data_IF_497416718906
#
_entry.id   IF_497416718906
#
_cell.length_a   1.000
_cell.length_b   1.000
_cell.length_c   1.000
_cell.angle_alpha   90.00
_cell.angle_beta   90.00
_cell.angle_gamma   90.00
#
_symmetry.space_group_name_H-M   'P 1'
#
loop_
_entity.id
_entity.type
_entity.pdbx_description
1 polymer ?
#
# COMPACT_ATOMS: atom_id res chain seq x y z
N UNK A 1 37.10 -31.78 -17.11
CA UNK A 1 36.25 -31.14 -18.31
C UNK A 1 35.33 -30.60 -17.40
N UNK A 2 35.96 -29.03 -17.36
CA UNK A 2 34.85 -27.82 -16.71
C UNK A 2 34.08 -27.47 -18.01
N UNK A 3 33.11 -27.65 -18.58
CA UNK A 3 31.73 -27.61 -18.91
C UNK A 3 31.77 -25.70 -18.90
N UNK A 4 32.10 -25.00 -20.11
CA UNK A 4 32.01 -23.67 -20.04
C UNK A 4 30.64 -23.82 -20.34
N UNK A 5 29.70 -23.13 -19.62
CA UNK A 5 28.36 -22.86 -19.62
C UNK A 5 28.02 -22.07 -20.57
N UNK A 6 27.13 -22.35 -21.48
CA UNK A 6 26.59 -21.74 -22.42
C UNK A 6 25.65 -20.13 -21.78
N UNK A 7 26.09 -18.76 -21.45
CA UNK A 7 25.26 -17.81 -21.58
C UNK A 7 24.81 -18.05 -23.09
N UNK A 8 23.61 -18.51 -22.91
CA UNK A 8 22.75 -17.85 -24.30
C UNK A 8 21.72 -17.43 -23.49
N UNK A 9 20.97 -16.32 -23.85
CA UNK A 9 20.53 -15.18 -24.18
C UNK A 9 19.15 -15.95 -24.59
N UNK A 10 18.65 -17.63 -23.88
CA UNK A 10 17.91 -17.75 -24.38
C UNK A 10 15.72 -17.58 -23.92
N UNK A 11 15.15 -17.11 -24.85
CA UNK A 11 13.57 -16.97 -24.15
C UNK A 11 13.27 -18.63 -24.17
N UNK A 12 12.38 -18.83 -23.34
CA UNK A 12 11.67 -20.20 -23.07
C UNK A 12 10.31 -19.69 -23.21
N UNK A 13 9.49 -20.49 -24.48
CA UNK A 13 8.15 -20.26 -24.29
C UNK A 13 7.42 -21.84 -23.53
N UNK A 14 6.79 -21.74 -22.63
CA UNK A 14 5.54 -22.23 -21.99
C UNK A 14 4.72 -22.16 -22.45
N UNK A 15 3.73 -23.41 -23.20
CA UNK A 15 2.49 -23.47 -23.78
C UNK A 15 1.92 -24.80 -23.74
N UNK A 16 2.14 -25.30 -22.10
CA UNK A 16 1.95 -26.84 -21.58
C UNK A 16 0.79 -26.75 -20.62
N UNK A 17 0.50 -28.05 -19.97
CA UNK A 17 -0.15 -28.25 -19.24
C UNK A 17 1.00 -29.28 -17.99
N UNK A 18 1.43 -28.47 -17.08
CA UNK A 18 2.48 -29.29 -15.97
C UNK A 18 1.77 -29.38 -15.09
N UNK A 19 2.06 -30.48 -14.78
CA UNK A 19 1.51 -31.34 -13.19
C UNK A 19 2.84 -31.92 -12.12
N UNK A 20 2.58 -31.56 -11.56
CA UNK A 20 4.18 -31.25 -10.66
C UNK A 20 3.66 -32.06 -9.03
N UNK A 21 4.24 -33.26 -8.86
CA UNK A 21 4.46 -33.67 -7.36
C UNK A 21 6.05 -33.57 -6.86
N UNK A 22 6.17 -33.16 -5.70
CA UNK A 22 7.31 -32.67 -5.21
C UNK A 22 8.46 -32.08 -5.36
N UNK A 23 8.29 -31.02 -5.46
CA UNK A 23 9.48 -30.06 -6.17
C UNK A 23 9.33 -28.64 -5.02
N UNK A 24 10.65 -28.04 -5.19
CA UNK A 24 10.66 -26.69 -4.26
C UNK A 24 10.53 -25.62 -5.10
N UNK A 25 11.08 -25.74 -5.90
CA UNK A 25 10.78 -24.80 -7.52
C UNK A 25 10.25 -25.46 -8.48
N UNK A 26 9.26 -24.78 -9.51
CA UNK A 26 8.84 -25.48 -10.74
C UNK A 26 9.79 -24.84 -11.96
N UNK A 27 9.78 -23.37 -11.74
CA UNK A 27 10.77 -22.66 -13.03
C UNK A 27 11.32 -22.06 -12.00
N UNK A 28 12.91 -21.60 -12.20
CA UNK A 28 13.47 -20.80 -12.02
C UNK A 28 14.22 -19.88 -12.99
N UNK A 29 13.99 -18.25 -13.00
CA UNK A 29 14.64 -17.77 -14.23
C UNK A 29 16.12 -17.24 -13.66
N UNK A 30 17.11 -17.19 -14.41
CA UNK A 30 18.46 -16.71 -13.89
C UNK A 30 18.53 -15.09 -14.47
N UNK A 31 19.54 -14.41 -14.19
CA UNK A 31 20.07 -13.24 -14.40
C UNK A 31 19.82 -13.39 -16.40
N UNK A 32 19.36 -12.83 -17.14
CA UNK A 32 19.43 -12.28 -18.65
C UNK A 32 18.76 -13.43 -19.08
N UNK A 33 17.85 -14.55 -18.56
CA UNK A 33 16.64 -15.20 -18.81
C UNK A 33 15.76 -14.95 -19.39
N UNK A 34 14.86 -15.27 -20.05
CA UNK A 34 13.74 -15.02 -19.92
C UNK A 34 12.40 -16.01 -20.60
N UNK A 35 11.47 -16.08 -19.89
CA UNK A 35 10.77 -17.40 -19.49
C UNK A 35 8.70 -16.33 -20.12
N UNK A 36 8.49 -17.11 -20.83
CA UNK A 36 6.94 -16.38 -21.63
C UNK A 36 6.11 -17.99 -21.30
N UNK A 37 5.39 -17.61 -20.18
CA UNK A 37 4.46 -18.77 -20.52
C UNK A 37 2.85 -17.97 -21.00
N UNK A 38 2.57 -18.96 -21.93
CA UNK A 38 1.24 -18.61 -22.31
C UNK A 38 0.14 -18.36 -22.58
N UNK A 39 -0.13 -20.11 -21.91
CA UNK A 39 -0.79 -20.47 -21.42
C UNK A 39 -1.03 -22.03 -20.86
N UNK A 40 -2.08 -22.62 -20.54
CA UNK A 40 -2.11 -24.23 -19.77
C UNK A 40 -2.22 -23.55 -18.27
N UNK A 41 -1.95 -24.93 -17.76
CA UNK A 41 -2.43 -25.07 -15.83
C UNK A 41 -0.78 -25.72 -15.45
N UNK A 42 -0.45 -25.01 -14.37
CA UNK A 42 0.56 -25.61 -13.77
C UNK A 42 -0.24 -25.77 -11.96
N UNK A 43 0.13 -27.40 -11.61
CA UNK A 43 -0.58 -27.48 -10.75
C UNK A 43 0.85 -28.54 -10.14
N UNK A 44 1.10 -27.43 -8.64
CA UNK A 44 2.11 -28.26 -7.53
C UNK A 44 1.18 -29.05 -6.58
N UNK A 45 1.13 -30.11 -5.94
CA UNK A 45 0.56 -30.63 -4.92
C UNK A 45 1.56 -30.52 -3.83
N UNK A 46 2.50 -30.39 -3.94
CA UNK A 46 3.92 -30.51 -2.91
C UNK A 46 4.79 -29.38 -2.87
N UNK A 47 4.59 -28.38 -3.56
CA UNK A 47 5.53 -27.39 -3.97
C UNK A 47 6.02 -26.90 -2.89
N UNK A 48 7.05 -26.58 -1.78
CA UNK A 48 6.61 -26.45 -0.46
C UNK A 48 7.96 -24.83 -0.55
N UNK A 49 8.02 -24.64 -1.44
CA UNK A 49 8.11 -22.94 -2.27
C UNK A 49 7.22 -21.94 -3.40
N UNK A 50 8.46 -21.44 -4.35
CA UNK A 50 7.87 -21.07 -5.01
C UNK A 50 7.17 -22.25 -6.09
N UNK A 51 6.42 -21.36 -6.49
CA UNK A 51 6.31 -21.85 -8.16
C UNK A 51 6.70 -21.32 -9.59
N UNK A 52 6.96 -20.12 -9.20
CA UNK A 52 7.90 -18.99 -10.12
C UNK A 52 9.13 -18.42 -8.93
N UNK A 53 9.91 -18.61 -9.43
CA UNK A 53 11.14 -17.79 -8.62
C UNK A 53 12.24 -16.85 -10.06
N UNK A 54 11.82 -15.85 -10.07
CA UNK A 54 12.60 -14.99 -11.33
C UNK A 54 13.58 -14.07 -10.21
N UNK A 55 14.86 -14.47 -11.01
CA UNK A 55 16.18 -13.67 -9.95
C UNK A 55 16.13 -12.52 -10.70
N UNK A 56 17.24 -11.17 -9.83
CA UNK A 56 17.61 -10.46 -10.62
C UNK A 56 18.47 -10.41 -11.67
N UNK A 57 17.23 -9.66 -12.69
CA UNK A 57 17.95 -9.73 -13.81
C UNK A 57 17.82 -10.76 -14.84
N UNK A 58 16.49 -11.32 -14.49
CA UNK A 58 15.68 -12.43 -15.16
C UNK A 58 14.31 -11.86 -15.36
N UNK A 59 13.70 -12.44 -16.40
CA UNK A 59 12.56 -11.92 -17.36
C UNK A 59 11.37 -12.98 -17.18
N UNK A 60 10.47 -12.73 -16.58
CA UNK A 60 8.88 -13.67 -16.76
C UNK A 60 8.24 -13.24 -17.19
N UNK A 61 7.29 -13.72 -18.16
CA UNK A 61 5.79 -12.92 -18.97
C UNK A 61 4.59 -14.20 -18.43
N UNK A 62 3.53 -13.49 -18.16
CA UNK A 62 2.59 -14.50 -17.76
C UNK A 62 1.91 -14.44 -18.52
N UNK A 63 0.86 -14.42 -19.31
CA UNK A 63 -0.28 -14.47 -20.08
C UNK A 63 -1.86 -14.44 -19.75
N UNK A 64 -1.78 -16.19 -19.58
CA UNK A 64 -2.87 -16.89 -19.26
C UNK A 64 -2.76 -18.50 -18.59
N UNK A 65 -4.05 -18.87 -18.21
CA UNK A 65 -3.92 -19.90 -17.50
C UNK A 65 -4.13 -19.82 -16.11
N UNK A 66 -3.66 -21.45 -15.53
CA UNK A 66 -3.89 -21.46 -14.08
C UNK A 66 -2.52 -22.02 -13.10
N UNK A 67 -1.82 -20.89 -12.26
CA UNK A 67 -0.76 -21.62 -11.38
C UNK A 67 -1.27 -21.82 -10.26
N UNK A 68 -1.49 -23.10 -9.99
CA UNK A 68 -1.76 -23.10 -8.37
C UNK A 68 -1.05 -24.34 -7.60
N UNK A 69 -0.44 -23.97 -6.70
CA UNK A 69 0.07 -24.61 -5.06
C UNK A 69 1.74 -24.01 -5.19
N UNK A 70 2.18 -24.60 -4.15
CA UNK A 70 3.53 -23.87 -3.41
C UNK A 70 2.67 -22.52 -2.29
N UNK A 71 3.48 -22.08 -1.52
CA UNK A 71 3.93 -21.48 -0.43
C UNK A 71 3.47 -20.05 -0.81
N UNK A 72 4.46 -19.61 -2.52
CA UNK A 72 4.55 -18.52 -2.86
C UNK A 72 3.94 -19.17 -4.51
N UNK A 73 2.95 -18.73 -5.39
CA UNK A 73 2.56 -18.84 -6.64
C UNK A 73 4.10 -17.96 -7.71
N UNK A 74 4.24 -17.19 -7.01
CA UNK A 74 5.77 -16.20 -7.76
C UNK A 74 6.23 -15.70 -6.14
N UNK A 75 7.71 -15.58 -6.52
CA UNK A 75 8.60 -14.79 -6.25
C UNK A 75 9.47 -14.16 -7.01
N UNK A 76 9.60 -12.93 -6.90
CA UNK A 76 9.74 -11.88 -7.84
C UNK A 76 11.65 -10.88 -7.13
N UNK A 77 12.57 -11.16 -7.58
CA UNK A 77 13.83 -10.83 -7.46
C UNK A 77 13.98 -9.74 -9.17
N UNK A 78 13.32 -10.16 -10.05
CA UNK A 78 13.56 -9.44 -11.57
C UNK A 78 12.51 -8.62 -11.98
N UNK A 79 12.26 -9.04 -13.21
CA UNK A 79 11.31 -8.07 -13.86
C UNK A 79 10.04 -9.42 -13.95
N UNK A 80 8.71 -9.23 -13.53
CA UNK A 80 7.43 -9.67 -14.14
C UNK A 80 6.48 -8.77 -14.68
N UNK A 81 6.11 -9.47 -15.44
CA UNK A 81 4.68 -8.97 -16.14
C UNK A 81 3.58 -10.38 -16.30
N UNK A 82 2.39 -9.42 -16.06
CA UNK A 82 1.30 -10.56 -15.53
C UNK A 82 0.31 -9.89 -16.41
N UNK A 83 -0.34 -10.44 -17.76
CA UNK A 83 -1.27 -10.25 -18.67
C UNK A 83 -2.62 -10.75 -18.02
N UNK A 84 -2.78 -11.60 -17.88
CA UNK A 84 -4.12 -12.39 -17.51
C UNK A 84 -4.00 -14.01 -16.65
N UNK A 85 -4.95 -14.44 -16.54
CA UNK A 85 -4.66 -15.95 -15.98
C UNK A 85 -4.60 -16.06 -14.80
N UNK A 86 -4.31 -16.73 -13.67
CA UNK A 86 -5.42 -16.93 -12.28
C UNK A 86 -3.53 -17.96 -11.58
N UNK A 87 -2.90 -16.93 -10.52
CA UNK A 87 -2.02 -17.52 -9.93
C UNK A 87 -2.56 -17.67 -8.50
N UNK A 88 -2.22 -18.69 -7.65
CA UNK A 88 -2.07 -18.53 -6.21
C UNK A 88 -1.20 -19.65 -5.85
N UNK A 89 -0.82 -18.86 -4.11
CA UNK A 89 0.12 -19.54 -2.92
C UNK A 89 -0.83 -19.76 -1.70
N UNK A 90 -0.06 -20.49 -0.78
CA UNK A 90 -0.82 -20.98 0.34
C UNK A 90 -0.44 -19.90 0.98
N UNK A 91 0.34 -18.99 0.80
CA UNK A 91 1.42 -17.87 1.87
C UNK A 91 0.97 -16.78 1.18
N UNK A 92 1.06 -16.78 -0.22
CA UNK A 92 0.82 -15.34 -1.37
C UNK A 92 1.12 -15.99 -2.36
N UNK A 93 -0.07 -15.56 -3.24
CA UNK A 93 -0.01 -15.54 -4.57
C UNK A 93 0.89 -14.95 -5.04
N UNK A 94 1.47 -14.20 -4.96
CA UNK A 94 2.45 -13.04 -5.41
C UNK A 94 3.74 -12.22 -4.11
N UNK A 95 5.06 -11.96 -4.77
CA UNK A 95 5.64 -11.66 -3.59
C UNK A 95 6.54 -11.41 -4.46
N UNK A 96 6.99 -10.16 -4.75
CA UNK A 96 7.73 -9.44 -5.25
C UNK A 96 8.66 -8.66 -4.23
N UNK A 97 10.09 -9.02 -3.94
CA UNK A 97 10.85 -8.26 -3.00
C UNK A 97 11.82 -7.38 -3.57
N UNK A 98 12.82 -6.87 -2.92
CA UNK A 98 13.00 -5.19 -2.97
C UNK A 98 14.30 -4.72 -4.25
N UNK A 99 14.15 -5.87 -5.11
CA UNK A 99 15.02 -5.79 -6.33
C UNK A 99 14.05 -6.04 -7.37
N UNK A 100 12.67 -6.34 -7.35
CA UNK A 100 11.94 -7.04 -8.18
C UNK A 100 11.00 -5.86 -8.21
N UNK A 101 10.47 -5.96 -9.92
CA UNK A 101 9.67 -5.35 -10.37
C UNK A 101 8.27 -6.20 -11.11
N UNK A 102 7.32 -5.66 -10.30
CA UNK A 102 5.97 -6.65 -11.27
C UNK A 102 5.25 -5.59 -11.84
N UNK A 103 4.73 -5.88 -13.08
CA UNK A 103 3.44 -5.22 -13.59
C UNK A 103 2.55 -6.31 -13.88
N UNK A 104 1.36 -5.57 -13.71
CA UNK A 104 -0.10 -6.59 -13.81
C UNK A 104 -1.06 -5.55 -14.29
N UNK A 105 -1.15 -6.36 -15.60
CA UNK A 105 -2.34 -5.48 -16.37
C UNK A 105 -3.77 -6.52 -16.43
N UNK A 106 -3.78 -7.46 -15.55
CA UNK A 106 -4.91 -8.22 -15.73
C UNK A 106 -4.54 -9.70 -14.93
N UNK A 107 -5.84 -10.13 -14.97
CA UNK A 107 -5.73 -11.65 -14.13
C UNK A 107 -6.03 -11.78 -12.72
N UNK A 108 -6.43 -12.70 -12.14
CA UNK A 108 -6.35 -12.96 -10.79
C UNK A 108 -5.13 -13.57 -9.86
N UNK A 109 -4.66 -12.78 -9.05
CA UNK A 109 -3.68 -13.16 -7.67
C UNK A 109 -4.50 -13.69 -6.50
N UNK A 110 -4.60 -14.99 -6.08
CA UNK A 110 -5.09 -15.48 -4.33
C UNK A 110 -4.23 -15.99 -3.86
N UNK A 111 -4.17 -15.68 -2.26
CA UNK A 111 -3.59 -16.01 -1.44
C UNK A 111 -2.77 -14.47 -1.36
N UNK A 112 -3.29 -13.61 -1.50
CA UNK A 112 -2.83 -11.79 -1.07
C UNK A 112 -1.15 -11.64 -2.00
N UNK A 113 -1.06 -10.37 -1.87
CA UNK A 113 -0.02 -10.34 -2.71
C UNK A 113 0.75 -9.22 -1.54
N UNK A 114 2.11 -9.49 -1.37
CA UNK A 114 3.11 -8.65 -1.21
C UNK A 114 3.97 -7.89 -1.63
N UNK A 115 4.55 -6.95 -1.67
CA UNK A 115 5.52 -6.09 -2.52
C UNK A 115 6.30 -4.81 -1.43
N UNK A 116 7.86 -5.64 -1.66
CA UNK A 116 8.65 -5.09 -1.23
C UNK A 116 9.64 -4.26 -2.22
N UNK A 117 9.63 -4.39 -3.21
CA UNK A 117 9.97 -4.13 -4.44
C UNK A 117 9.32 -2.86 -4.96
N UNK A 118 9.01 -2.93 -6.41
CA UNK A 118 8.50 -1.91 -7.42
C UNK A 118 7.14 -2.84 -8.11
N UNK A 119 5.90 -2.15 -7.86
CA UNK A 119 5.13 -3.43 -8.44
C UNK A 119 3.99 -2.03 -8.81
N UNK A 120 3.53 -2.39 -10.32
CA UNK A 120 2.70 -1.52 -11.39
C UNK A 120 1.36 -1.71 -11.69
N UNK A 121 0.08 -1.75 -11.45
CA UNK A 121 -1.04 -2.37 -11.12
C UNK A 121 -2.21 -1.41 -12.04
N UNK A 122 -2.37 -1.88 -13.58
CA UNK A 122 -3.47 -1.41 -14.30
C UNK A 122 -4.93 -1.50 -14.32
N UNK A 123 -4.79 -3.59 -13.57
CA UNK A 123 -5.53 -3.98 -13.68
C UNK A 123 -5.40 -5.56 -13.16
N UNK A 124 -6.89 -6.38 -12.97
CA UNK A 124 -6.70 -7.37 -12.54
C UNK A 124 -7.29 -6.90 -11.06
N UNK A 125 -7.12 -8.56 -10.71
CA UNK A 125 -7.74 -9.11 -9.56
C UNK A 125 -7.42 -9.91 -7.91
N UNK A 126 -7.06 -8.85 -7.06
CA UNK A 126 -6.08 -9.57 -6.05
C UNK A 126 -7.01 -9.82 -4.92
N UNK A 127 -7.03 -11.05 -4.29
CA UNK A 127 -8.00 -12.44 -3.59
C UNK A 127 -6.83 -12.22 -2.14
N UNK A 128 -7.37 -12.46 -1.29
CA UNK A 128 -6.59 -12.67 -0.33
C UNK A 128 -6.86 -14.26 0.41
N UNK A 129 -6.47 -14.44 1.55
CA UNK A 129 -6.56 -15.84 1.89
C UNK A 129 -5.64 -16.77 2.76
N UNK A 130 -4.33 -16.02 2.06
CA UNK A 130 -2.76 -17.00 2.43
C UNK A 130 -2.60 -16.26 4.13
N UNK A 131 -2.14 -17.45 4.11
CA UNK A 131 -1.49 -17.55 5.84
C UNK A 131 -0.15 -16.15 6.11
N UNK A 132 0.24 -16.15 5.14
CA UNK A 132 1.33 -14.96 4.93
C UNK A 132 1.26 -13.32 5.23
N UNK A 133 -0.40 -12.71 4.89
CA UNK A 133 -0.88 -11.69 4.79
C UNK A 133 -1.72 -11.30 5.49
N UNK A 134 -2.51 -12.20 6.25
CA UNK A 134 -3.48 -11.85 7.39
C UNK A 134 -4.42 -11.51 6.63
N UNK A 135 -5.21 -10.40 7.08
CA UNK A 135 -6.35 -10.57 6.71
C UNK A 135 -6.61 -9.46 5.64
N UNK A 136 -5.11 -8.88 4.93
CA UNK A 136 -4.56 -7.75 3.67
C UNK A 136 -4.71 -8.59 2.53
N UNK A 137 -5.53 -8.30 1.33
CA UNK A 137 -5.24 -9.00 0.17
C UNK A 137 -4.07 -8.10 -0.57
N UNK A 138 -3.76 -6.94 -0.47
CA UNK A 138 -2.82 -6.15 -1.18
C UNK A 138 -1.32 -5.82 0.31
N UNK A 139 -0.11 -6.15 0.32
CA UNK A 139 0.28 -5.36 1.32
C UNK A 139 1.88 -5.01 0.66
N UNK A 140 1.87 -3.47 0.48
CA UNK A 140 3.04 -2.58 0.27
C UNK A 140 3.33 -2.60 1.19
N UNK A 141 4.89 -3.11 1.70
CA UNK A 141 5.86 -3.39 2.85
C UNK A 141 6.81 -2.33 2.66
N UNK A 142 7.50 -1.86 4.13
CA UNK A 142 8.15 -0.83 4.53
C UNK A 142 9.27 -0.61 2.76
N UNK A 143 9.46 0.25 2.20
CA UNK A 143 10.51 0.14 1.08
C UNK A 143 9.75 0.70 -0.23
N UNK A 144 9.02 -1.05 0.08
CA UNK A 144 7.91 -1.31 -1.62
C UNK A 144 7.30 0.29 -2.09
N UNK A 145 7.39 0.03 -3.26
CA UNK A 145 6.33 1.30 -3.93
C UNK A 145 5.84 1.01 -4.93
N UNK A 146 4.62 0.99 -4.93
CA UNK A 146 3.54 0.51 -5.67
C UNK A 146 2.33 1.44 -6.68
N UNK A 147 1.89 1.74 -7.65
CA UNK A 147 1.62 2.28 -8.77
C UNK A 147 0.29 1.57 -8.92
N UNK A 148 -1.35 1.99 -8.38
CA UNK A 148 -2.48 1.68 -8.93
C UNK A 148 -3.38 2.55 -9.54
N UNK A 149 -3.35 2.23 -10.89
CA UNK A 149 -4.13 3.30 -11.61
C UNK A 149 -5.76 2.25 -12.41
N UNK A 150 -5.83 0.60 -11.59
CA UNK A 150 -7.04 0.38 -11.97
C UNK A 150 -6.80 -1.02 -11.14
N UNK A 151 -7.43 -2.09 -11.44
CA UNK A 151 -8.01 -3.53 -10.39
C UNK A 151 -8.89 -3.29 -9.57
N UNK A 152 -9.04 -4.43 -8.70
CA UNK A 152 -9.59 -4.87 -7.56
C UNK A 152 -9.11 -5.55 -6.78
N UNK A 153 -9.14 -5.30 -5.32
CA UNK A 153 -8.97 -5.68 -4.32
C UNK A 153 -9.57 -5.97 -3.41
N UNK A 154 -10.00 -7.51 -3.23
CA UNK A 154 -10.55 -8.07 -2.70
C UNK A 154 -12.13 -8.74 -3.16
N UNK A 155 -12.63 -8.79 -2.21
CA UNK A 155 -14.15 -9.27 -2.30
C UNK A 155 -14.86 -8.88 -1.21
N UNK A 156 -16.43 -8.86 -1.74
CA UNK A 156 -17.11 -8.48 -0.16
C UNK A 156 -16.67 -8.83 1.28
N UNK A 157 -16.57 -7.92 2.03
CA UNK A 157 -16.30 -8.37 3.76
C UNK A 157 -14.32 -8.81 3.77
N UNK A 158 -13.58 -8.54 2.58
CA UNK A 158 -12.33 -8.91 3.15
C UNK A 158 -11.72 -8.08 1.66
N UNK A 159 -11.24 -6.89 1.86
CA UNK A 159 -10.45 -5.87 0.54
C UNK A 159 -9.81 -4.80 1.20
N UNK A 160 -8.76 -5.36 2.15
CA UNK A 160 -8.03 -4.13 2.47
C UNK A 160 -6.65 -4.57 2.21
N UNK A 161 -6.21 -3.15 1.79
CA UNK A 161 -4.64 -3.05 0.90
C UNK A 161 -3.83 -1.93 2.13
N UNK A 162 -2.69 -3.23 2.89
CA UNK A 162 -1.86 -2.15 4.02
C UNK A 162 -0.93 -1.44 2.55
N UNK A 163 -0.61 -0.38 3.46
CA UNK A 163 0.61 0.54 2.63
C UNK A 163 1.73 1.10 3.98
N UNK A 164 2.40 0.42 3.97
CA UNK A 164 4.05 0.68 5.06
C UNK A 164 4.78 1.39 3.99
N UNK A 165 4.70 1.43 2.68
CA UNK A 165 5.47 2.04 1.99
C UNK A 165 5.26 3.04 1.00
N UNK A 166 5.69 3.39 0.10
CA UNK A 166 5.12 4.31 -0.92
C UNK A 166 3.51 4.24 -2.11
N UNK A 167 2.52 4.70 -2.29
CA UNK A 167 1.49 4.14 -2.73
C UNK A 167 1.20 5.26 -3.74
N UNK A 168 1.06 5.04 -5.45
CA UNK A 168 0.76 6.12 -5.86
C UNK A 168 -0.79 5.37 -6.64
N UNK A 169 -1.56 6.60 -6.54
CA UNK A 169 -2.64 6.30 -6.97
C UNK A 169 -3.76 7.01 -7.95
N UNK A 170 -4.89 6.49 -8.86
CA UNK A 170 -5.18 7.28 -9.91
C UNK A 170 -6.30 6.38 -10.42
N UNK A 171 -7.06 7.16 -11.51
CA UNK A 171 -7.54 6.04 -12.16
C UNK A 171 -8.86 5.19 -11.15
N UNK A 172 -9.10 4.02 -11.73
CA UNK A 172 -10.03 3.09 -11.21
C UNK A 172 -10.13 2.20 -9.98
N UNK A 173 -8.58 2.14 -9.51
CA UNK A 173 -8.01 0.95 -9.06
C UNK A 173 -8.88 0.92 -7.64
N UNK A 174 -9.92 -0.14 -6.96
CA UNK A 174 -10.66 -0.38 -6.45
C UNK A 174 -10.61 -1.63 -5.00
N UNK A 175 -10.55 -0.72 -3.98
CA UNK A 175 -10.25 -1.84 -2.52
C UNK A 175 -11.89 -2.29 -2.10
N UNK A 176 -12.39 -3.58 -1.95
CA UNK A 176 -13.81 -3.23 -1.44
C UNK A 176 -13.80 -2.43 0.22
N UNK A 177 -12.58 -2.62 1.07
CA UNK A 177 -13.02 -2.09 2.06
C UNK A 177 -12.28 -0.63 2.00
N UNK A 178 -10.82 -0.63 2.25
CA UNK A 178 -9.74 0.37 2.69
C UNK A 178 -8.84 0.33 2.67
N UNK A 179 -7.57 1.41 2.19
CA UNK A 179 -6.24 1.13 2.34
C UNK A 179 -5.99 1.94 3.81
N UNK A 180 -5.16 0.72 4.50
CA UNK A 180 -4.96 0.70 5.64
C UNK A 180 -3.41 1.74 5.28
N UNK A 181 -3.39 3.12 6.10
CA UNK A 181 -2.40 4.11 5.60
C UNK A 181 -1.23 3.09 7.09
N UNK A 182 -0.49 2.49 7.17
CA UNK A 182 0.73 2.65 8.35
C UNK A 182 1.51 3.33 8.79
N UNK A 183 2.26 3.77 9.62
CA UNK A 183 3.05 4.63 10.02
C UNK A 183 4.16 5.10 9.06
N UNK A 184 4.96 4.50 8.18
CA UNK A 184 5.39 4.51 7.00
C UNK A 184 5.26 5.07 5.85
N UNK A 185 3.79 4.54 5.54
CA UNK A 185 2.90 4.85 4.10
C UNK A 185 2.63 6.44 3.49
N UNK A 186 2.91 6.43 2.81
CA UNK A 186 2.82 7.34 1.90
C UNK A 186 1.97 7.44 0.78
N UNK A 187 1.20 8.30 0.55
CA UNK A 187 0.10 7.95 -0.37
C UNK A 187 0.61 9.50 -1.47
N UNK A 188 0.50 9.25 -3.02
CA UNK A 188 0.37 10.07 -4.06
C UNK A 188 -0.98 9.74 -4.91
N UNK A 189 -1.57 10.95 -5.04
CA UNK A 189 -2.42 10.63 -5.92
C UNK A 189 -2.09 11.81 -7.25
N UNK A 190 -2.06 10.73 -8.15
CA UNK A 190 -1.17 10.70 -9.51
C UNK A 190 -1.87 11.13 -11.24
N UNK A 191 -3.19 11.11 -10.60
CA UNK A 191 -4.14 11.47 -11.19
C UNK A 191 -5.79 11.73 -11.10
N UNK A 192 -7.03 11.67 -11.71
CA UNK A 192 -7.96 12.26 -11.73
C UNK A 192 -8.75 10.14 -10.87
N UNK A 193 -8.81 10.58 -9.88
CA UNK A 193 -9.57 9.65 -8.93
C UNK A 193 -10.96 9.73 -9.89
N UNK A 194 -11.42 7.95 -9.99
CA UNK A 194 -12.84 8.16 -10.90
C UNK A 194 -13.96 7.43 -9.69
N UNK A 195 -13.31 7.02 -8.61
CA UNK A 195 -14.03 6.20 -6.96
C UNK A 195 -13.76 6.93 -6.54
N UNK A 196 -14.73 6.16 -5.00
CA UNK A 196 -14.30 6.67 -3.78
C UNK A 196 -13.24 5.58 -2.98
N UNK A 197 -12.37 6.84 -2.47
CA UNK A 197 -11.02 5.71 -1.83
C UNK A 197 -11.36 5.75 -0.71
N UNK A 198 -11.14 4.80 0.44
CA UNK A 198 -11.49 4.96 1.81
C UNK A 198 -9.96 4.71 2.62
N UNK A 199 -9.52 5.20 3.61
CA UNK A 199 -8.41 5.05 3.98
C UNK A 199 -8.60 5.67 5.80
N UNK A 200 -7.46 4.34 5.78
CA UNK A 200 -7.62 4.50 7.64
C UNK A 200 -6.28 4.79 7.90
N UNK A 201 -5.83 6.00 8.51
CA UNK A 201 -4.51 6.55 8.59
C UNK A 201 -4.31 5.28 10.53
N UNK A 202 -3.41 5.11 10.80
CA UNK A 202 -2.34 4.79 11.88
C UNK A 202 -1.71 6.01 12.21
N UNK A 203 -2.54 6.79 13.29
CA UNK A 203 -2.14 8.13 13.74
C UNK A 203 -0.92 7.73 14.81
N UNK A 204 -1.03 7.01 14.95
CA UNK A 204 0.40 6.66 16.29
C UNK A 204 1.81 7.13 16.30
N UNK A 205 2.70 7.49 14.90
CA UNK A 205 3.56 7.63 14.10
C UNK A 205 3.01 8.63 12.83
N UNK A 206 2.16 9.40 12.86
CA UNK A 206 2.52 10.44 11.95
C UNK A 206 2.87 11.57 12.43
N UNK A 207 2.96 12.30 11.64
CA UNK A 207 3.30 14.27 12.48
C UNK A 207 2.29 14.85 11.88
N UNK A 208 1.38 15.58 12.90
CA UNK A 208 0.65 16.36 12.72
C UNK A 208 0.86 17.48 12.44
N UNK A 209 0.07 17.85 11.64
CA UNK A 209 0.17 19.13 10.43
C UNK A 209 1.40 19.08 9.25
N UNK A 210 1.38 17.76 9.15
CA UNK A 210 2.16 17.56 7.85
C UNK A 210 0.82 16.85 6.53
N UNK A 211 1.44 17.31 5.20
CA UNK A 211 0.64 16.19 4.43
C UNK A 211 1.34 14.63 4.38
N UNK A 212 0.18 13.79 4.42
CA UNK A 212 0.20 12.61 4.92
C UNK A 212 -0.23 11.85 3.48
N UNK A 213 -0.74 12.56 2.58
CA UNK A 213 -1.87 12.47 1.21
C UNK A 213 -1.30 13.36 0.62
N UNK A 214 -0.75 13.58 -1.02
CA UNK A 214 -0.31 14.53 -1.70
C UNK A 214 -0.79 14.40 -2.63
N UNK A 215 -0.34 15.84 -3.77
CA UNK A 215 -0.50 15.30 -5.52
C UNK A 215 0.88 14.68 -5.66
N UNK A 216 0.81 13.56 -7.18
CA UNK A 216 2.13 13.57 -7.40
C UNK A 216 3.09 14.47 -7.93
N UNK A 217 4.04 14.14 -8.12
CA UNK A 217 5.16 15.07 -9.52
C UNK A 217 4.54 16.06 -10.27
N UNK A 218 3.71 15.52 -11.36
CA UNK A 218 2.57 15.99 -12.60
C UNK A 218 1.32 15.97 -11.82
N UNK A 219 0.59 15.91 -10.57
CA UNK A 219 -0.32 16.05 -10.41
C UNK A 219 -0.82 16.60 -9.38
N UNK A 220 -1.72 17.84 -9.52
CA UNK A 220 -2.32 18.68 -8.40
C UNK A 220 -3.82 17.92 -7.78
N UNK A 221 -3.89 17.75 -6.51
CA UNK A 221 -5.12 17.49 -5.92
C UNK A 221 -6.26 18.54 -6.47
N UNK A 222 -7.56 17.95 -7.07
CA UNK A 222 -8.63 18.30 -7.34
C UNK A 222 -9.61 18.79 -6.52
N UNK A 223 -10.21 19.56 -6.22
CA UNK A 223 -11.34 19.76 -5.53
C UNK A 223 -12.44 18.37 -5.40
N UNK A 224 -12.22 17.80 -7.11
CA UNK A 224 -13.24 16.72 -7.25
C UNK A 224 -12.68 14.88 -6.27
N UNK A 225 -10.98 15.39 -6.78
CA UNK A 225 -10.42 14.28 -6.15
C UNK A 225 -10.93 14.47 -4.33
N UNK A 226 -10.59 15.55 -3.92
CA UNK A 226 -10.64 15.56 -2.66
C UNK A 226 -11.76 14.97 -1.69
N UNK A 227 -13.46 15.13 -2.81
CA UNK A 227 -14.20 14.54 -1.99
C UNK A 227 -14.27 13.36 -2.40
N UNK A 228 -13.54 12.70 -3.39
CA UNK A 228 -13.76 11.05 -3.20
C UNK A 228 -12.60 10.24 -2.26
N UNK A 229 -11.95 11.23 -1.25
CA UNK A 229 -11.30 10.48 -0.30
C UNK A 229 -11.81 10.91 1.30
N UNK A 230 -12.23 9.11 1.17
CA UNK A 230 -12.93 9.36 2.82
C UNK A 230 -11.74 8.82 3.97
N UNK A 231 -11.65 10.11 4.73
CA UNK A 231 -9.89 9.26 5.66
C UNK A 231 -10.78 8.97 7.14
N UNK A 232 -10.63 7.36 7.78
CA UNK A 232 -11.27 7.36 8.53
C UNK A 232 -10.05 7.69 9.96
N UNK A 233 -10.36 8.19 10.50
CA UNK A 233 -9.58 8.86 12.14
C UNK A 233 -10.11 8.11 13.26
N UNK A 234 -9.40 7.77 14.16
CA UNK A 234 -10.11 8.01 16.01
C UNK A 234 -10.29 9.59 16.10
N UNK A 235 -11.43 8.89 17.50
CA UNK A 235 -11.36 10.20 18.01
C UNK A 235 -10.69 10.95 18.62
N UNK A 236 -10.96 12.38 17.96
CA UNK A 236 -9.85 13.36 18.75
C UNK A 236 -9.25 14.62 17.34
N UNK A 237 -9.10 13.66 16.29
CA UNK A 237 -8.47 13.97 14.96
C UNK A 237 -9.56 14.62 14.13
N UNK A 238 -8.92 15.36 12.65
CA UNK A 238 -9.81 15.45 11.76
C UNK A 238 -8.61 16.04 10.77
N UNK A 239 -9.54 15.86 9.61
CA UNK A 239 -8.49 16.59 8.59
C UNK A 239 -8.71 17.52 7.79
N UNK A 240 -7.61 18.36 6.72
CA UNK A 240 -8.29 19.28 5.69
C UNK A 240 -7.57 19.09 5.26
N UNK A 241 -7.37 19.79 3.67
CA UNK A 241 -6.54 20.44 2.29
C UNK A 241 -5.78 21.34 2.88
N UNK A 242 -4.47 21.25 2.67
CA UNK A 242 -3.84 22.58 2.66
C UNK A 242 -3.14 22.49 1.22
N UNK A 243 -3.76 23.97 0.78
CA UNK A 243 -3.57 24.66 -0.57
C UNK A 243 -2.17 25.09 -0.85
N UNK A 244 -1.97 25.31 0.64
CA UNK A 244 0.02 25.88 0.59
C UNK A 244 0.95 24.70 0.18
N UNK A 245 0.32 23.50 0.98
CA UNK A 245 1.14 22.10 1.11
C UNK A 245 0.24 21.43 -0.45
N UNK A 246 -0.51 21.63 -0.86
CA UNK A 246 -1.01 20.46 -1.90
C UNK A 246 -1.40 19.29 -1.53
N UNK A 247 -1.65 19.22 -0.41
CA UNK A 247 -2.49 17.94 0.52
C UNK A 247 -2.43 18.16 1.47
N UNK A 248 -3.35 16.46 1.81
CA UNK A 248 -4.27 16.57 3.20
C UNK A 248 -3.20 16.53 4.37
N UNK A 249 -3.78 17.30 5.53
CA UNK A 249 -2.83 17.08 6.73
C UNK A 249 -3.99 16.46 7.85
N UNK A 250 -3.47 15.62 8.79
CA UNK A 250 -3.98 15.22 9.87
C UNK A 250 -3.54 16.21 11.31
N UNK A 251 -5.33 16.80 11.82
CA UNK A 251 -4.93 17.53 13.15
C UNK A 251 -5.91 17.66 14.29
N UNK A 252 -4.90 17.36 15.08
CA UNK A 252 -5.85 17.54 16.52
C UNK A 252 -6.98 18.53 16.60
N UNK A 253 -8.35 17.77 17.07
CA UNK A 253 -9.57 18.55 17.18
C UNK A 253 -9.91 19.07 18.41
N UNK A 254 -8.30 18.43 19.82
CA UNK A 254 -8.41 18.43 21.14
C UNK A 254 -7.06 19.81 21.08
N UNK A 255 -6.58 20.27 20.19
CA UNK A 255 -5.99 22.06 20.32
C UNK A 255 -6.85 23.00 20.33
N UNK A 256 -7.03 23.94 21.08
CA UNK A 256 -7.59 25.35 21.11
C UNK A 256 -7.24 25.57 19.63
N UNK A 257 -8.47 25.91 18.70
CA UNK A 257 -8.13 26.52 17.72
C UNK A 257 -8.54 28.13 17.88
N UNK A 258 -7.78 28.36 17.70
CA UNK A 258 -7.36 30.22 17.98
C UNK A 258 -8.08 30.56 19.02
N UNK A 259 -7.62 31.05 19.74
CA UNK A 259 -7.78 31.95 21.15
C UNK A 259 -7.44 33.41 20.94
N UNK A 260 -8.32 33.72 20.19
CA UNK A 260 -8.76 35.50 20.49
C UNK A 260 -7.76 35.99 21.44
N UNK A 261 -7.01 36.59 20.86
CA UNK A 261 -6.00 37.44 22.62
C UNK A 261 -6.95 38.24 22.97
N UNK A 262 -7.85 38.49 24.37
CA UNK A 262 -8.51 39.61 24.70
C UNK A 262 -7.96 41.20 24.75
N UNK A 263 -8.70 42.17 23.91
CA UNK A 263 -7.46 42.92 23.44
C UNK A 263 -6.83 43.81 24.83
N UNK A 264 -7.17 43.17 26.21
CA UNK A 264 -6.80 43.88 27.59
C UNK A 264 -5.74 43.02 27.91
N UNK A 265 -4.94 42.63 27.30
CA UNK A 265 -3.77 41.82 27.70
C UNK A 265 -3.31 41.11 28.72
N UNK A 266 -4.67 40.06 29.09
CA UNK A 266 -4.96 39.16 30.35
C UNK A 266 -4.55 38.05 30.18
N UNK A 267 -3.96 37.27 31.01
CA UNK A 267 -3.32 35.92 30.89
C UNK A 267 -5.04 34.80 30.73
N UNK A 268 -4.90 33.88 29.70
CA UNK A 268 -6.31 33.41 29.36
C UNK A 268 -5.97 31.78 30.08
N UNK A 269 -6.78 31.44 30.90
CA UNK A 269 -7.14 29.51 31.17
C UNK A 269 -7.98 29.10 30.49
N UNK A 270 -7.87 28.16 30.31
CA UNK A 270 -8.47 26.81 29.93
C UNK A 270 -8.28 25.98 30.06
N UNK A 271 -9.48 24.92 30.37
CA UNK A 271 -9.76 23.70 31.03
C UNK A 271 -9.38 22.62 29.38
N UNK A 272 -9.10 21.13 29.84
CA UNK A 272 -8.53 20.16 28.81
C UNK A 272 -9.46 20.59 27.58
N UNK A 273 -11.20 20.71 27.80
CA UNK A 273 -11.66 20.19 26.98
C UNK A 273 -11.58 22.18 25.46
N UNK A 274 -10.51 22.88 26.23
CA UNK A 274 -10.50 24.16 25.05
C UNK A 274 -11.34 25.21 26.09
N UNK A 275 -12.50 25.02 27.05
CA UNK A 275 -13.34 25.70 27.70
C UNK A 275 -12.48 26.86 28.58
N UNK A 276 -12.84 28.38 28.23
CA UNK A 276 -12.30 29.20 29.13
C UNK A 276 -13.08 28.95 30.86
N UNK A 277 -11.84 29.53 31.68
CA UNK A 277 -12.28 29.51 33.17
C UNK A 277 -11.78 30.19 33.60
N UNK A 278 -11.67 30.62 34.87
CA UNK A 278 -11.65 31.95 35.30
C UNK A 278 -9.74 31.79 35.61
N UNK A 279 -9.60 30.53 36.77
CA UNK A 279 -8.76 29.85 37.57
C UNK A 279 -8.23 28.90 37.35
N UNK A 280 -6.98 27.95 37.48
CA UNK A 280 -6.62 27.18 37.06
C UNK A 280 -7.40 25.79 37.86
N UNK A 281 -7.81 24.90 37.19
CA UNK A 281 -8.23 23.69 37.62
C UNK A 281 -7.83 22.12 37.92
N UNK A 282 -7.89 21.40 38.90
CA UNK A 282 -7.06 19.80 39.10
C UNK A 282 -7.04 19.57 37.51
N UNK A 283 -5.89 18.75 36.97
CA UNK A 283 -5.85 18.08 35.82
C UNK A 283 -5.08 19.60 35.09
N UNK A 284 -5.00 19.28 33.57
CA UNK A 284 -4.55 19.78 32.86
C UNK A 284 -5.54 20.90 32.50
N UNK A 285 -4.34 21.84 32.49
CA UNK A 285 -4.88 23.07 31.98
C UNK A 285 -3.66 23.72 30.74
N UNK A 286 -4.59 24.83 30.23
CA UNK A 286 -3.41 25.74 28.76
C UNK A 286 -4.14 27.19 29.55
N UNK A 287 -2.82 27.53 29.63
CA UNK A 287 -2.26 29.16 29.73
C UNK A 287 -2.15 29.83 28.60
N UNK A 288 -2.99 30.73 28.11
CA UNK A 288 -2.54 31.56 26.99
C UNK A 288 -1.54 32.84 27.45
N UNK A 289 -0.56 32.86 27.54
CA UNK A 289 0.41 34.49 27.96
C UNK A 289 -0.10 35.72 26.90
N UNK A 290 0.09 37.14 27.77
CA UNK A 290 -0.27 38.55 26.93
C UNK A 290 0.24 37.90 25.80
N UNK A 291 2.06 37.71 25.40
CA UNK A 291 2.78 37.65 24.84
C UNK A 291 2.25 36.58 23.51
N UNK A 292 1.40 35.58 23.33
CA UNK A 292 0.33 35.13 22.28
C UNK A 292 0.88 33.76 22.72
N UNK A 293 2.11 33.33 23.71
CA UNK A 293 2.16 31.94 23.93
C UNK A 293 1.49 30.90 24.74
N UNK A 294 1.45 29.76 24.38
CA UNK A 294 0.86 29.16 25.21
C UNK A 294 1.42 27.50 26.03
N UNK A 295 1.25 28.05 26.90
CA UNK A 295 2.09 26.72 27.77
C UNK A 295 0.91 25.93 28.71
N UNK A 296 0.95 24.47 29.00
CA UNK A 296 0.22 23.06 28.81
C UNK A 296 0.67 23.60 30.82
N UNK A 297 -0.25 23.23 31.38
CA UNK A 297 0.23 22.91 32.87
C UNK A 297 -0.50 22.29 33.72
N UNK A 298 0.02 21.46 34.35
CA UNK A 298 -0.67 20.05 35.28
C UNK A 298 -0.98 21.28 36.64
N UNK A 299 -2.34 20.75 37.09
CA UNK A 299 -2.46 20.87 38.42
C UNK A 299 -2.62 19.64 39.01
N UNK A 300 -1.93 19.32 40.02
CA UNK A 300 -2.05 17.72 41.09
C UNK A 300 -3.06 17.42 42.11
#
# INVERSE_FOLDING_TARGET
>A
HQGKGFHHYSTLVIDVNINIVRLIRLVRVLPGGRVIWKGGNGLGTDITQEFFYIEDGGVFEYSEGTISGGEYGFHNDGILYIYGGNISGTNYGGYTYSFGTTTIFGGTVSGGYYNGGKTIISGGTFIGGGSGIGDYVYWNGKGGTTTITGGTFGTSGNGTIYNGGTLYLGGDGYAYDYIYNGASGRIYIIGKLNIIIRIHINITDIVLDTPIILGGSDYVLTAEDIKKIQIILPDGYTWRYDASRGGIIITSTTGIKDVTVDADNKVLYFDASGRKIEKLQKGLNIVKTSDGKTKKVMIK
#
